data_IF_236731956827
#
_entry.id   IF_236731956827
#
_cell.length_a   1.000
_cell.length_b   1.000
_cell.length_c   1.000
_cell.angle_alpha   90.00
_cell.angle_beta   90.00
_cell.angle_gamma   90.00
#
_symmetry.space_group_name_H-M   'P 1'
#
loop_
_entity.id
_entity.type
_entity.pdbx_description
1 polymer ?
#
# COMPACT_ATOMS: atom_id res chain seq x y z
N UNK A 1 8.34 -13.06 0.48
CA UNK A 1 8.37 -12.62 -1.49
C UNK A 1 6.88 -12.88 -1.69
N UNK A 2 6.49 -11.77 -2.75
CA UNK A 2 5.03 -12.89 -3.18
C UNK A 2 5.67 -12.68 -4.92
N UNK A 3 4.89 -13.98 -5.53
CA UNK A 3 4.75 -13.50 -7.05
C UNK A 3 3.64 -13.31 -7.33
N UNK A 4 3.47 -12.45 -8.06
CA UNK A 4 2.56 -11.49 -8.69
C UNK A 4 2.37 -11.86 -9.82
N UNK A 5 1.00 -13.04 -10.06
CA UNK A 5 0.33 -12.97 -11.52
C UNK A 5 0.67 -12.48 -12.79
N UNK A 6 0.65 -12.99 -13.63
CA UNK A 6 0.16 -12.22 -15.03
C UNK A 6 -1.03 -12.60 -15.56
N UNK A 7 -1.35 -11.23 -16.37
CA UNK A 7 -2.33 -11.50 -17.10
C UNK A 7 -3.90 -11.16 -15.73
N UNK A 8 -3.71 -10.67 -14.96
CA UNK A 8 -5.17 -10.75 -14.14
C UNK A 8 -4.72 -9.23 -13.84
N UNK A 9 -6.36 -8.82 -13.71
CA UNK A 9 -6.63 -7.23 -13.74
C UNK A 9 -7.86 -6.94 -12.91
N UNK A 10 -7.90 -6.33 -11.65
CA UNK A 10 -6.90 -5.41 -10.91
C UNK A 10 -5.98 -6.47 -10.14
N UNK A 11 -4.59 -6.07 -9.90
CA UNK A 11 -3.93 -6.40 -9.05
C UNK A 11 -3.67 -5.44 -7.81
N UNK A 12 -3.76 -5.91 -7.05
CA UNK A 12 -3.73 -5.32 -5.45
C UNK A 12 -3.04 -5.69 -3.95
N UNK A 13 -2.23 -4.62 -3.56
CA UNK A 13 -2.19 -4.88 -1.99
C UNK A 13 -3.49 -4.44 -1.54
N UNK A 14 -3.96 -4.82 -0.24
CA UNK A 14 -4.79 -4.22 0.33
C UNK A 14 -4.72 -4.44 2.04
N UNK A 15 -5.34 -3.80 3.33
CA UNK A 15 -4.80 -3.74 4.10
C UNK A 15 -5.40 -3.08 4.71
N UNK A 16 -5.46 -3.10 6.38
CA UNK A 16 -6.34 -2.13 7.68
C UNK A 16 -5.49 -1.45 8.01
N UNK A 17 -5.55 -0.13 8.35
CA UNK A 17 -4.35 0.65 9.26
C UNK A 17 -5.33 1.89 10.46
N UNK A 18 -4.95 1.76 11.35
CA UNK A 18 -4.81 2.75 12.14
C UNK A 18 -3.62 3.35 12.50
N UNK A 19 -4.18 4.90 13.20
CA UNK A 19 -2.89 6.05 12.61
C UNK A 19 -3.31 6.73 13.94
N UNK A 20 -2.10 7.05 14.81
CA UNK A 20 -1.71 7.90 16.11
C UNK A 20 -0.47 8.42 16.25
N UNK A 21 -0.12 9.50 14.59
CA UNK A 21 0.89 9.64 14.45
C UNK A 21 1.06 11.57 13.84
N UNK A 22 2.04 11.95 14.77
CA UNK A 22 2.22 13.44 14.99
C UNK A 22 2.04 13.87 13.49
N UNK A 23 0.86 14.96 13.78
CA UNK A 23 0.45 15.33 12.32
C UNK A 23 0.26 17.09 12.81
N UNK A 24 0.40 18.29 11.97
CA UNK A 24 -0.11 19.26 11.72
C UNK A 24 -0.88 19.84 10.51
N UNK A 25 -2.05 18.53 9.99
CA UNK A 25 -2.23 19.07 9.38
C UNK A 25 -2.41 20.21 7.58
N UNK A 26 -1.85 19.94 6.55
CA UNK A 26 -1.51 19.11 5.54
C UNK A 26 -0.26 18.52 5.95
N UNK A 27 0.58 18.86 6.97
CA UNK A 27 2.40 18.51 7.43
C UNK A 27 2.44 17.40 8.54
N UNK A 28 2.93 16.44 7.99
CA UNK A 28 3.80 15.17 8.23
C UNK A 28 4.63 15.21 9.39
N UNK A 29 4.92 15.43 10.81
CA UNK A 29 6.02 15.76 11.59
C UNK A 29 6.48 14.17 11.62
N UNK A 30 5.63 13.35 11.53
CA UNK A 30 5.94 11.59 12.17
C UNK A 30 4.89 11.23 10.65
N UNK A 31 4.88 10.02 9.98
CA UNK A 31 4.44 9.54 8.81
C UNK A 31 4.76 8.28 8.34
N UNK A 32 3.79 7.52 8.02
CA UNK A 32 4.34 6.23 7.54
C UNK A 32 4.14 6.57 5.99
N UNK A 33 4.96 5.70 5.08
CA UNK A 33 4.91 5.14 3.83
C UNK A 33 4.63 3.92 3.41
N UNK A 34 4.23 3.77 2.42
CA UNK A 34 4.75 2.06 1.67
C UNK A 34 5.67 1.84 0.69
N UNK A 35 6.36 1.21 0.41
CA UNK A 35 7.86 1.08 -0.61
C UNK A 35 7.81 -0.37 -0.95
N UNK A 36 7.86 -0.66 -1.93
CA UNK A 36 7.77 -2.09 -2.83
C UNK A 36 9.31 -2.24 -3.07
N UNK A 37 10.03 -3.22 -2.93
CA UNK A 37 10.99 -3.74 -3.69
C UNK A 37 10.77 -5.38 -4.50
N UNK A 38 11.69 -5.26 -5.59
CA UNK A 38 11.44 -6.30 -6.80
C UNK A 38 12.56 -7.41 -7.09
N UNK A 39 13.92 -7.08 -5.98
CA UNK A 39 14.98 -7.09 -6.25
C UNK A 39 15.73 -8.08 -4.90
N UNK A 40 15.22 -8.61 -4.22
CA UNK A 40 14.68 -8.98 -2.98
C UNK A 40 15.15 -8.43 -1.77
N UNK A 41 14.72 -7.19 -1.98
CA UNK A 41 14.89 -6.15 -0.66
C UNK A 41 16.26 -4.86 -0.90
N UNK A 42 17.08 -5.55 -1.72
CA UNK A 42 18.10 -4.96 -2.19
C UNK A 42 18.40 -3.12 -2.38
N UNK A 43 17.18 -2.78 -2.88
CA UNK A 43 16.45 -1.68 -3.74
C UNK A 43 14.78 -1.72 -3.06
N UNK A 44 14.85 -0.27 -2.68
CA UNK A 44 13.21 -0.09 -2.19
C UNK A 44 12.85 0.91 -3.10
N UNK A 45 11.66 0.93 -3.75
CA UNK A 45 10.93 1.65 -5.24
C UNK A 45 9.74 2.10 -3.43
N UNK A 46 9.37 3.60 -3.44
CA UNK A 46 8.22 4.53 -2.76
C UNK A 46 7.17 4.25 -3.47
N UNK A 47 5.75 3.82 -3.22
CA UNK A 47 4.77 3.67 -4.10
C UNK A 47 4.30 4.92 -3.93
N UNK A 48 3.94 5.92 -5.23
CA UNK A 48 3.12 7.33 -4.99
C UNK A 48 2.10 6.95 -4.07
N UNK A 49 1.67 8.21 -4.19
CA UNK A 49 -0.21 8.56 -3.89
C UNK A 49 -0.95 8.07 -4.96
N UNK A 50 -0.81 8.23 -5.94
CA UNK A 50 -1.12 7.89 -7.27
C UNK A 50 -1.66 6.09 -7.57
N UNK A 51 -0.87 5.67 -6.23
CA UNK A 51 -1.07 4.20 -6.88
C UNK A 51 -2.19 3.73 -5.39
N UNK A 52 -2.35 4.77 -4.51
CA UNK A 52 -3.91 4.43 -3.38
C UNK A 52 -5.04 5.34 -4.13
N UNK A 53 -5.43 3.33 -4.54
CA UNK A 53 -7.16 3.62 -5.31
C UNK A 53 -8.21 3.92 -4.07
N UNK A 54 -7.79 3.20 -2.80
CA UNK A 54 -8.46 4.33 -1.33
C UNK A 54 -7.52 4.83 0.11
N UNK A 55 -7.79 5.73 0.57
CA UNK A 55 -6.90 6.08 1.60
C UNK A 55 -5.77 6.56 1.30
N UNK A 56 -5.71 7.76 0.32
CA UNK A 56 -4.54 8.09 0.18
C UNK A 56 -3.95 8.91 1.31
N UNK A 57 -2.65 9.46 0.88
CA UNK A 57 -1.65 10.13 1.63
C UNK A 57 -2.09 11.42 2.08
N UNK A 58 -2.06 11.65 3.49
CA UNK A 58 -2.70 12.77 4.00
C UNK A 58 -2.03 13.78 3.88
N UNK A 59 -0.75 13.66 3.78
CA UNK A 59 0.24 14.60 3.99
C UNK A 59 1.87 14.69 3.33
N UNK A 60 2.55 16.32 3.54
CA UNK A 60 3.71 16.15 3.18
C UNK A 60 4.62 16.13 4.30
N UNK A 61 5.67 15.39 4.15
CA UNK A 61 7.00 15.64 5.83
C UNK A 61 7.45 16.36 6.02
N UNK A 62 8.06 16.94 6.85
CA UNK A 62 7.88 18.67 6.95
C UNK A 62 9.04 18.51 8.28
N UNK A 63 9.95 19.62 8.60
CA UNK A 63 11.02 19.39 9.45
C UNK A 63 12.14 19.18 9.00
N UNK A 64 13.12 18.62 10.24
CA UNK A 64 14.51 18.38 9.59
C UNK A 64 14.64 16.94 10.22
N UNK A 65 14.15 16.39 11.50
CA UNK A 65 14.88 15.31 11.64
C UNK A 65 14.14 14.43 11.28
N UNK A 66 13.05 13.99 10.87
CA UNK A 66 12.07 12.89 10.11
C UNK A 66 13.29 12.46 8.80
N UNK A 67 13.60 11.20 8.34
CA UNK A 67 14.39 10.85 7.05
C UNK A 67 13.74 10.56 6.31
N UNK A 68 12.60 10.64 6.24
CA UNK A 68 11.64 10.95 4.93
C UNK A 68 11.18 12.35 4.68
N UNK A 69 11.51 13.22 5.38
CA UNK A 69 11.17 14.66 5.05
C UNK A 69 13.09 14.81 3.94
N UNK A 70 12.35 15.87 3.49
CA UNK A 70 13.15 16.45 1.98
C UNK A 70 13.13 16.07 0.47
N UNK A 71 12.42 14.53 0.85
CA UNK A 71 12.20 13.80 -0.68
C UNK A 71 10.91 14.32 -0.97
N UNK A 72 10.46 14.27 -2.01
CA UNK A 72 9.16 14.44 -2.94
C UNK A 72 8.08 13.51 -2.48
N UNK A 73 8.02 12.93 -1.33
CA UNK A 73 6.97 12.01 -0.62
C UNK A 73 5.19 12.52 0.27
N UNK A 74 4.62 12.45 -0.31
CA UNK A 74 3.59 11.92 0.86
C UNK A 74 3.18 11.03 1.59
N UNK A 75 3.09 10.98 2.67
CA UNK A 75 2.92 9.82 3.82
C UNK A 75 1.23 10.07 4.64
N UNK A 76 1.37 9.15 5.33
CA UNK A 76 0.11 9.05 6.30
C UNK A 76 0.07 9.29 7.44
N UNK A 77 -0.45 10.01 8.25
CA UNK A 77 0.08 11.02 9.46
C UNK A 77 -1.77 11.10 10.13
N UNK A 78 -2.06 11.23 11.25
CA UNK A 78 -3.07 11.59 12.04
C UNK A 78 -2.78 11.44 13.17
N UNK A 79 -3.68 11.69 14.33
CA UNK A 79 -3.92 12.01 15.68
C UNK A 79 -4.73 11.86 16.36
N UNK A 80 -6.16 11.29 16.09
CA UNK A 80 -5.88 9.95 15.87
C UNK A 80 -6.75 9.78 14.29
N UNK A 81 -6.27 8.76 13.57
CA UNK A 81 -6.98 8.63 12.09
C UNK A 81 -7.26 6.80 12.67
N UNK A 82 -8.83 6.81 12.60
CA UNK A 82 -9.55 5.60 12.79
C UNK A 82 -9.37 4.42 11.94
N UNK A 83 -9.39 3.44 11.75
CA UNK A 83 -9.32 2.33 11.29
C UNK A 83 -9.66 2.75 9.55
N UNK A 84 -9.04 2.71 8.81
CA UNK A 84 -9.21 2.96 7.25
C UNK A 84 -8.48 1.38 6.52
N UNK A 85 -9.22 0.90 5.81
CA UNK A 85 -8.67 0.47 3.94
C UNK A 85 -8.13 0.52 3.16
N UNK A 86 -7.04 0.38 2.96
CA UNK A 86 -6.39 1.12 2.35
C UNK A 86 -5.96 -0.05 0.73
N UNK A 87 -6.09 0.31 0.23
CA UNK A 87 -6.18 -0.24 -1.51
C UNK A 87 -5.08 0.03 -2.27
N UNK A 88 -4.02 -0.75 -2.34
CA UNK A 88 -2.85 -0.08 -3.47
C UNK A 88 -3.00 -0.84 -4.61
N UNK A 89 -2.56 -0.09 -5.61
CA UNK A 89 -2.64 -0.42 -7.22
C UNK A 89 -1.20 -1.33 -7.68
N UNK A 90 -1.07 -1.98 -8.23
CA UNK A 90 0.64 -3.28 -7.98
C UNK A 90 0.70 -3.79 -9.80
N UNK A 91 -0.52 -3.49 -10.44
CA UNK A 91 -0.65 -3.88 -12.15
C UNK A 91 0.87 -3.58 -12.41
N UNK A 92 1.73 -2.41 -12.32
CA UNK A 92 2.72 -2.17 -13.21
C UNK A 92 3.99 -3.64 -12.38
N UNK A 93 3.58 -3.94 -11.01
CA UNK A 93 4.64 -5.19 -11.01
C UNK A 93 3.81 -6.48 -11.12
N UNK A 94 3.21 -6.43 -12.19
CA UNK A 94 2.29 -8.29 -13.04
C UNK A 94 3.64 -9.04 -13.49
N UNK A 95 3.70 -9.97 -12.80
CA UNK A 95 4.31 -11.27 -13.34
C UNK A 95 5.98 -10.86 -12.42
N UNK A 96 6.06 -10.07 -11.42
CA UNK A 96 7.68 -9.72 -10.51
C UNK A 96 7.61 -10.69 -9.14
N UNK A 97 7.82 -11.31 -8.70
CA UNK A 97 8.46 -11.39 -7.17
C UNK A 97 8.88 -9.95 -6.43
N UNK A 98 7.82 -9.59 -5.32
CA UNK A 98 7.64 -8.41 -4.71
C UNK A 98 7.87 -9.05 -2.97
N UNK A 99 8.57 -7.67 -2.48
CA UNK A 99 8.23 -7.28 -1.18
C UNK A 99 8.01 -6.16 -0.75
N UNK A 100 6.87 -5.72 0.39
CA UNK A 100 6.39 -4.79 0.54
C UNK A 100 7.06 -4.38 1.99
N UNK A 101 7.37 -2.91 2.13
CA UNK A 101 7.99 -2.35 3.25
C UNK A 101 7.26 -1.02 3.44
N UNK A 102 6.16 -1.65 4.83
CA UNK A 102 5.85 -0.48 5.74
C UNK A 102 6.75 0.35 6.56
N UNK A 103 7.25 1.91 6.03
CA UNK A 103 8.25 2.34 6.57
C UNK A 103 7.67 3.79 7.51
N UNK A 104 7.73 3.56 8.74
CA UNK A 104 7.17 4.88 9.55
C UNK A 104 8.82 5.26 9.73
N UNK A 105 8.64 6.85 9.45
CA UNK A 105 9.76 7.84 10.17
C UNK A 105 9.40 8.92 10.99
N UNK A 106 9.98 9.05 11.88
CA UNK A 106 9.63 10.07 13.07
C UNK A 106 10.83 11.24 13.61
N UNK A 107 10.42 12.35 13.64
CA UNK A 107 10.97 13.53 14.30
C UNK A 107 11.79 12.86 15.70
N UNK A 108 12.98 13.68 16.17
CA UNK A 108 13.22 13.51 17.76
C UNK A 108 12.67 14.10 18.82
N UNK A 109 11.07 14.73 18.54
CA UNK A 109 10.36 15.64 19.69
C UNK A 109 9.33 14.63 19.94
N UNK A 110 7.75 14.76 19.11
CA UNK A 110 6.57 14.61 20.34
C UNK A 110 6.11 13.01 19.65
N UNK A 111 6.84 11.96 19.77
CA UNK A 111 6.05 10.53 19.80
C UNK A 111 4.78 10.23 19.88
N UNK A 112 4.23 9.71 19.46
CA UNK A 112 2.73 8.84 19.93
C UNK A 112 3.09 7.20 20.24
N UNK A 113 2.39 6.95 21.47
CA UNK A 113 2.80 5.22 21.95
C UNK A 113 2.19 4.34 21.12
N UNK A 114 0.74 4.89 21.22
CA UNK A 114 0.08 4.29 19.79
C UNK A 114 0.50 3.44 18.37
N UNK A 115 1.10 4.53 17.51
CA UNK A 115 1.98 4.96 16.33
C UNK A 115 1.27 4.35 15.78
N UNK A 116 1.00 3.39 14.34
CA UNK A 116 0.63 3.10 13.43
C UNK A 116 0.67 1.44 13.87
N UNK A 117 -0.80 1.26 13.23
CA UNK A 117 -1.15 -0.26 13.44
C UNK A 117 -1.53 -0.64 12.04
N UNK A 118 -1.23 -2.07 11.69
CA UNK A 118 -1.23 -2.55 10.36
C UNK A 118 -2.14 -3.64 10.61
N UNK A 119 -2.99 -4.31 9.59
CA UNK A 119 -3.91 -5.21 9.58
C UNK A 119 -4.49 -6.37 8.52
N UNK A 120 -4.89 -7.24 8.79
CA UNK A 120 -6.01 -7.89 7.17
C UNK A 120 -5.06 -7.29 6.07
N UNK A 121 -3.79 -7.73 5.72
CA UNK A 121 -3.33 -7.71 4.84
C UNK A 121 -3.53 -8.97 3.52
N UNK A 122 -3.83 -8.65 2.35
CA UNK A 122 -3.78 -8.66 1.40
C UNK A 122 -3.45 -9.04 0.24
N UNK A 123 -3.01 -9.61 -0.75
CA UNK A 123 -2.23 -8.99 -2.18
C UNK A 123 -3.54 -10.31 -2.70
N UNK A 124 -4.37 -9.12 -3.83
CA UNK A 124 -5.49 -9.88 -4.42
C UNK A 124 -5.47 -9.58 -5.99
N UNK A 125 -5.98 -10.56 -6.73
CA UNK A 125 -6.20 -10.26 -8.07
C UNK A 125 -7.06 -10.67 -8.86
N UNK A 126 -7.94 -10.39 -9.55
CA UNK A 126 -8.73 -11.16 -10.53
C UNK A 126 -9.13 -11.64 -11.66
N UNK A 127 -9.22 -12.84 -11.94
CA UNK A 127 -9.11 -13.98 -13.17
C UNK A 127 -10.04 -13.61 -13.71
N UNK A 128 -10.50 -12.73 -14.69
CA UNK A 128 -11.49 -13.09 -15.84
C UNK A 128 -10.92 -14.21 -16.81
N UNK A 129 -11.77 -15.23 -15.87
CA UNK A 129 -11.92 -16.31 -17.50
C UNK A 129 -12.58 -15.73 -18.89
N UNK A 130 -11.88 -15.29 -19.71
CA UNK A 130 -12.11 -14.81 -21.55
C UNK A 130 -13.11 -15.99 -21.56
N UNK A 131 -14.41 -16.39 -21.49
CA UNK A 131 -14.70 -17.70 -21.58
C UNK A 131 -15.71 -17.15 -23.18
N UNK A 132 -15.06 -16.78 -24.04
CA UNK A 132 -15.57 -16.29 -25.33
C UNK A 132 -16.64 -17.20 -25.71
N UNK A 133 -16.33 -18.79 -25.46
CA UNK A 133 -17.30 -19.65 -25.90
C UNK A 133 -17.42 -20.74 -24.63
N UNK A 134 -18.35 -21.20 -24.25
CA UNK A 134 -18.57 -22.27 -23.62
C UNK A 134 -20.14 -22.85 -24.38
N UNK A 135 -19.31 -24.33 -25.77
CA UNK A 135 -20.59 -25.12 -26.20
C UNK A 135 -21.00 -26.33 -24.82
N UNK A 136 -22.22 -26.00 -24.03
CA UNK A 136 -22.56 -27.24 -23.14
C UNK A 136 -23.82 -26.86 -22.58
N UNK A 137 -24.72 -26.32 -23.21
CA UNK A 137 -26.47 -26.67 -23.14
C UNK A 137 -27.03 -28.26 -23.31
N UNK A 138 -26.06 -29.24 -24.32
CA UNK A 138 -26.56 -30.48 -24.33
C UNK A 138 -25.80 -31.45 -22.97
N UNK A 139 -27.40 -31.14 -22.15
CA UNK A 139 -27.51 -32.70 -21.35
C UNK A 139 -27.11 -33.87 -22.23
N UNK A 140 -25.72 -34.73 -21.93
CA UNK A 140 -25.73 -35.67 -22.16
C UNK A 140 -25.16 -36.49 -20.68
N UNK A 141 -26.82 -36.74 -19.92
CA UNK A 141 -26.85 -37.90 -19.24
C UNK A 141 -27.61 -38.97 -19.86
N UNK A 142 -27.11 -40.38 -20.48
CA UNK A 142 -28.22 -41.50 -20.95
C UNK A 142 -28.90 -41.54 -19.75
#
# INVERSE_FOLDING_TARGET
AVILPVGQNPLTLSYQNHQTIEDNAPNCWDGGILEISTDGGSNWTYLEDSKMLTDNYTGTFSGTANPLTGQDFLGWCGDPQDWTKSVVDLNDYAGQTVQFRFRLGSDGSVGRTAGWVIDNIEVKSCQYQDLIFENGFENLNP
#
